data_IF_704757238626
#
_entry.id   IF_704757238626
#
_cell.length_a   1.000
_cell.length_b   1.000
_cell.length_c   1.000
_cell.angle_alpha   90.00
_cell.angle_beta   90.00
_cell.angle_gamma   90.00
#
_symmetry.space_group_name_H-M   'P 1'
#
loop_
_entity.id
_entity.type
_entity.pdbx_description
1 polymer ?
#
# COMPACT_ATOMS: atom_id res chain seq x y z
N UNK A 1 41.18 -25.29 11.17
CA UNK A 1 40.97 -24.56 12.42
C UNK A 1 39.38 -23.68 13.53
N UNK A 2 38.65 -24.56 14.38
CA UNK A 2 37.13 -24.22 14.60
C UNK A 2 37.49 -23.31 15.41
N UNK A 3 36.77 -22.21 15.87
CA UNK A 3 36.97 -21.04 16.56
C UNK A 3 35.29 -21.32 17.22
N UNK A 4 34.71 -21.17 18.02
CA UNK A 4 33.60 -20.69 18.74
C UNK A 4 33.66 -19.35 19.42
N UNK A 5 32.12 -19.21 18.51
CA UNK A 5 31.56 -18.03 19.26
C UNK A 5 30.57 -17.95 20.37
N UNK A 6 31.52 -18.54 21.98
CA UNK A 6 30.15 -18.57 22.70
C UNK A 6 31.26 -17.81 23.99
N UNK A 7 31.25 -16.78 24.05
CA UNK A 7 31.53 -16.13 25.45
C UNK A 7 31.84 -14.42 24.54
N UNK A 8 30.93 -13.24 25.05
CA UNK A 8 30.96 -12.25 25.24
C UNK A 8 29.82 -11.89 25.47
N UNK A 9 28.98 -11.65 27.00
CA UNK A 9 28.70 -10.52 27.37
C UNK A 9 27.83 -10.75 28.77
N UNK A 10 28.97 -10.35 29.86
CA UNK A 10 28.82 -10.80 31.08
C UNK A 10 28.83 -9.56 31.73
N UNK A 11 28.68 -8.03 31.52
CA UNK A 11 29.02 -7.04 32.73
C UNK A 11 28.54 -5.66 32.02
N UNK A 12 27.18 -5.69 32.71
CA UNK A 12 26.51 -4.26 32.94
C UNK A 12 25.01 -4.39 33.89
N UNK A 13 25.04 -4.60 34.73
CA UNK A 13 24.17 -4.49 36.18
C UNK A 13 24.23 -3.99 37.38
N UNK A 14 24.39 -3.07 37.50
CA UNK A 14 24.49 -2.72 39.40
C UNK A 14 24.77 -0.73 39.14
N UNK A 15 23.34 -0.19 39.66
CA UNK A 15 23.67 0.76 40.87
C UNK A 15 21.87 1.29 40.73
N UNK A 16 21.52 0.73 41.55
CA UNK A 16 19.83 1.01 42.08
C UNK A 16 20.09 0.94 43.55
N UNK A 17 20.13 1.90 43.88
CA UNK A 17 19.34 2.65 45.69
C UNK A 17 19.29 3.71 45.71
N UNK A 18 18.43 4.52 46.80
CA UNK A 18 17.18 3.82 47.55
C UNK A 18 16.45 5.24 48.16
N UNK A 19 15.49 5.13 48.19
CA UNK A 19 14.52 6.14 49.50
C UNK A 19 12.96 6.91 48.76
N UNK A 20 12.19 6.34 48.94
CA UNK A 20 11.46 6.21 50.24
C UNK A 20 9.97 5.42 50.31
N UNK A 21 9.41 5.45 51.50
CA UNK A 21 8.37 4.70 52.13
C UNK A 21 7.37 6.00 52.73
N UNK A 22 6.38 5.93 52.09
CA UNK A 22 5.21 6.34 52.79
C UNK A 22 3.56 6.50 52.02
N UNK A 23 2.72 5.53 52.39
CA UNK A 23 1.95 4.98 53.67
C UNK A 23 0.61 5.14 53.07
N UNK A 24 -0.26 4.45 53.17
CA UNK A 24 -1.70 4.30 53.57
C UNK A 24 -2.75 3.87 51.88
N UNK A 25 -3.23 3.21 51.87
CA UNK A 25 -4.24 2.15 52.76
C UNK A 25 -5.79 2.26 52.74
N UNK A 26 -5.92 1.53 51.90
CA UNK A 26 -7.90 1.38 52.16
C UNK A 26 -8.07 0.28 51.03
N UNK A 27 -9.07 -0.82 51.57
CA UNK A 27 -9.31 -1.70 50.80
C UNK A 27 -10.82 -1.15 50.96
N UNK A 28 -11.47 -1.78 49.61
CA UNK A 28 -12.98 -2.34 49.71
C UNK A 28 -13.50 -3.20 48.76
N UNK A 29 -14.43 -4.15 49.18
CA UNK A 29 -14.57 -5.30 48.54
C UNK A 29 -15.48 -5.47 47.39
N UNK A 30 -15.74 -6.61 46.24
CA UNK A 30 -16.65 -6.28 45.80
C UNK A 30 -18.16 -7.50 45.13
N UNK A 31 -19.06 -6.62 44.35
CA UNK A 31 -19.84 -7.46 44.10
C UNK A 31 -21.12 -6.25 43.03
N UNK A 32 -22.62 -6.70 42.78
CA UNK A 32 -22.96 -7.99 41.72
C UNK A 32 -23.06 -7.77 40.43
N UNK A 33 -22.86 -8.73 39.80
CA UNK A 33 -23.89 -9.16 38.23
C UNK A 33 -25.05 -9.26 38.26
N UNK A 34 -26.22 -9.08 37.70
CA UNK A 34 -27.64 -9.31 37.69
C UNK A 34 -27.45 -10.15 36.03
N UNK A 35 -27.98 -11.84 35.64
CA UNK A 35 -28.79 -12.30 36.06
C UNK A 35 -29.80 -12.21 34.68
N UNK A 36 -29.50 -13.42 34.08
CA UNK A 36 -30.50 -13.74 33.13
C UNK A 36 -31.92 -13.46 33.40
N UNK A 37 -32.64 -13.34 32.70
CA UNK A 37 -34.75 -13.22 32.91
C UNK A 37 -35.39 -13.80 31.45
N UNK A 38 -35.84 -14.87 31.67
CA UNK A 38 -36.20 -16.03 30.58
C UNK A 38 -37.76 -15.56 29.51
N UNK A 39 -37.98 -15.94 29.02
CA UNK A 39 -39.01 -16.47 28.27
C UNK A 39 -40.20 -15.89 27.94
N UNK A 40 -40.81 -15.22 26.90
CA UNK A 40 -42.22 -15.96 26.50
C UNK A 40 -42.79 -15.48 25.25
N UNK A 41 -43.39 -16.24 24.49
CA UNK A 41 -43.91 -16.18 23.05
C UNK A 41 -45.48 -15.08 22.89
N UNK A 42 -45.53 -14.56 22.06
CA UNK A 42 -46.87 -15.09 21.18
C UNK A 42 -47.32 -13.80 20.28
N UNK A 43 -47.91 -14.42 18.85
CA UNK A 43 -49.04 -13.53 18.10
C UNK A 43 -48.47 -12.20 17.49
N UNK A 44 -48.14 -12.63 16.34
CA UNK A 44 -49.37 -12.02 14.90
C UNK A 44 -49.54 -11.15 14.97
N UNK A 45 -49.61 -10.05 14.19
CA UNK A 45 -50.45 -9.16 13.32
C UNK A 45 -49.93 -8.16 12.13
N UNK A 46 -50.87 -8.49 11.53
CA UNK A 46 -50.28 -7.74 10.08
C UNK A 46 -50.08 -6.27 10.19
N UNK A 47 -49.02 -5.96 9.34
CA UNK A 47 -48.83 -4.76 9.03
C UNK A 47 -47.56 -4.17 7.25
N UNK A 48 -48.43 -4.06 6.34
CA UNK A 48 -47.79 -3.98 4.88
C UNK A 48 -47.68 -2.74 5.10
N UNK A 49 -46.37 -2.29 4.39
CA UNK A 49 -45.83 -1.38 3.51
C UNK A 49 -43.72 -1.12 3.78
N UNK A 50 -43.32 -1.25 2.66
CA UNK A 50 -43.01 -1.53 1.59
C UNK A 50 -41.53 -1.82 1.49
N UNK A 51 -41.02 -2.98 0.55
CA UNK A 51 -39.40 -3.39 0.12
C UNK A 51 -38.88 -2.03 -0.70
N UNK A 52 -37.49 -1.60 -0.44
CA UNK A 52 -36.76 -0.82 -1.18
C UNK A 52 -35.55 -1.84 -1.57
N UNK A 53 -36.72 -3.01 -2.58
CA UNK A 53 -35.53 -3.70 -3.27
C UNK A 53 -35.29 -2.48 -4.74
N UNK A 54 -33.62 -2.24 -4.64
CA UNK A 54 -32.60 -2.36 -6.14
C UNK A 54 -31.59 -2.71 -5.71
N UNK A 55 -32.13 -4.25 -6.11
CA UNK A 55 -30.89 -5.15 -6.59
C UNK A 55 -30.68 -4.58 -8.18
N UNK A 56 -29.59 -3.67 -8.73
CA UNK A 56 -29.04 -3.68 -10.10
C UNK A 56 -29.78 -5.25 -10.92
N UNK A 57 -30.69 -5.14 -11.67
CA UNK A 57 -31.13 -6.02 -12.68
C UNK A 57 -29.83 -5.92 -13.33
N UNK A 58 -28.89 -7.40 -13.73
CA UNK A 58 -28.49 -7.70 -15.19
C UNK A 58 -29.80 -8.25 -16.09
N UNK A 59 -30.44 -7.47 -16.49
CA UNK A 59 -31.35 -7.44 -17.49
C UNK A 59 -30.55 -6.88 -18.94
N UNK A 60 -29.94 -7.78 -20.11
CA UNK A 60 -29.76 -7.68 -20.86
C UNK A 60 -30.57 -6.85 -22.09
N UNK A 61 -30.60 -5.54 -22.39
CA UNK A 61 -31.78 -5.35 -23.35
C UNK A 61 -31.52 -6.48 -24.83
N UNK A 62 -32.26 -6.37 -25.51
CA UNK A 62 -32.62 -7.09 -26.58
C UNK A 62 -32.46 -5.78 -27.65
N UNK A 63 -31.35 -4.77 -27.87
CA UNK A 63 -31.08 -4.60 -29.23
C UNK A 63 -30.03 -4.41 -29.58
N UNK A 64 -29.20 -5.39 -30.47
CA UNK A 64 -28.10 -5.52 -30.62
C UNK A 64 -27.69 -4.32 -32.10
N UNK A 65 -27.15 -3.30 -31.69
CA UNK A 65 -26.26 -2.78 -32.34
C UNK A 65 -25.24 -3.15 -33.16
N UNK A 66 -24.69 -3.26 -34.07
CA UNK A 66 -23.51 -4.02 -34.20
C UNK A 66 -22.31 -3.18 -33.39
N UNK A 67 -22.14 -4.34 -32.76
CA UNK A 67 -20.86 -3.91 -31.68
C UNK A 67 -19.53 -3.25 -32.76
N UNK A 68 -19.37 -2.15 -32.49
CA UNK A 68 -18.05 -1.91 -33.07
C UNK A 68 -16.90 -2.36 -32.75
N UNK A 69 -16.28 -2.86 -33.29
CA UNK A 69 -14.89 -3.21 -32.96
C UNK A 69 -13.80 -3.03 -32.36
N UNK A 70 -13.92 -1.89 -32.62
CA UNK A 70 -12.92 -0.75 -32.09
C UNK A 70 -13.21 -0.72 -30.37
N UNK A 71 -14.79 -1.21 -29.74
CA UNK A 71 -14.93 -0.68 -28.26
C UNK A 71 -14.29 -2.02 -27.37
N UNK A 72 -13.05 -1.61 -27.00
CA UNK A 72 -12.71 -2.74 -25.39
C UNK A 72 -13.23 -2.99 -24.65
N UNK A 73 -13.33 -1.70 -24.12
CA UNK A 73 -14.34 -1.62 -22.68
C UNK A 73 -15.36 -0.04 -22.38
N UNK A 74 -16.44 -0.40 -21.77
CA UNK A 74 -17.23 0.74 -21.87
C UNK A 74 -18.46 0.22 -20.63
N UNK A 75 -18.38 1.96 -19.71
CA UNK A 75 -19.26 2.11 -18.69
C UNK A 75 -19.62 2.88 -18.79
N UNK A 76 -21.32 2.90 -18.01
CA UNK A 76 -22.13 4.33 -17.78
C UNK A 76 -21.66 5.25 -16.51
N UNK A 77 -21.17 6.06 -16.06
CA UNK A 77 -21.51 6.64 -14.74
C UNK A 77 -22.74 7.53 -14.65
N UNK A 78 -23.90 7.68 -15.03
CA UNK A 78 -24.83 8.55 -14.64
C UNK A 78 -25.43 8.94 -16.21
N UNK A 79 -24.88 10.16 -16.27
CA UNK A 79 -24.82 10.69 -18.03
C UNK A 79 -23.76 10.79 -18.86
N UNK A 80 -22.51 10.30 -18.41
CA UNK A 80 -21.44 10.14 -18.76
C UNK A 80 -21.20 8.59 -19.61
N UNK A 81 -21.13 8.56 -20.72
CA UNK A 81 -20.54 7.51 -21.27
C UNK A 81 -18.64 7.55 -20.84
N UNK A 82 -18.64 6.36 -20.35
CA UNK A 82 -16.98 6.23 -20.57
C UNK A 82 -16.88 5.12 -21.65
N UNK A 83 -15.92 5.03 -22.48
CA UNK A 83 -15.39 4.00 -23.22
C UNK A 83 -13.85 4.10 -23.89
N UNK A 84 -13.11 3.04 -23.85
CA UNK A 84 -11.95 2.49 -23.92
C UNK A 84 -12.24 2.04 -25.79
N UNK A 85 -11.09 2.85 -26.82
CA UNK A 85 -11.55 2.15 -27.70
C UNK A 85 -10.09 2.05 -28.39
N UNK A 86 -9.69 0.86 -29.58
CA UNK A 86 -8.20 0.86 -30.43
C UNK A 86 -8.50 1.95 -31.03
N UNK A 87 -7.46 2.17 -31.58
CA UNK A 87 -6.93 3.04 -32.19
C UNK A 87 -6.47 2.96 -33.86
N UNK A 88 -6.31 3.36 -35.00
CA UNK A 88 -6.26 2.83 -36.09
C UNK A 88 -4.29 2.63 -36.34
N UNK A 89 -3.95 3.31 -35.37
CA UNK A 89 -2.43 3.35 -35.14
C UNK A 89 -1.83 1.78 -34.13
N UNK A 90 -2.92 0.87 -33.35
CA UNK A 90 -3.04 0.01 -33.25
C UNK A 90 -2.51 0.94 -31.15
N UNK A 91 -2.81 1.75 -30.89
CA UNK A 91 -2.89 2.28 -29.23
C UNK A 91 -4.09 2.35 -28.82
N UNK A 92 -4.64 2.63 -28.18
CA UNK A 92 -5.94 2.94 -27.32
C UNK A 92 -6.13 3.92 -27.28
N UNK A 93 -7.11 4.66 -27.08
CA UNK A 93 -8.14 5.85 -26.49
C UNK A 93 -9.15 5.75 -25.43
N UNK A 94 -9.10 6.09 -24.23
CA UNK A 94 -10.46 6.35 -23.18
C UNK A 94 -11.01 7.73 -23.59
N UNK A 95 -12.27 7.56 -23.55
CA UNK A 95 -13.09 9.08 -23.81
C UNK A 95 -14.32 8.68 -23.12
N UNK A 96 -14.20 9.79 -22.14
CA UNK A 96 -15.73 9.93 -21.17
C UNK A 96 -16.58 11.69 -22.14
N UNK A 97 -17.82 10.88 -22.16
CA UNK A 97 -18.27 11.55 -22.90
C UNK A 97 -19.81 12.32 -21.88
N UNK A 98 -20.12 13.67 -22.66
CA UNK A 98 -21.86 13.79 -22.01
C UNK A 98 -22.89 13.87 -23.65
N UNK A 99 -23.80 13.18 -23.99
CA UNK A 99 -24.15 12.97 -25.07
C UNK A 99 -23.18 13.12 -26.36
N UNK A 100 -22.70 14.22 -27.40
CA UNK A 100 -22.03 14.07 -28.28
C UNK A 100 -20.53 14.62 -27.68
N UNK A 101 -20.69 15.72 -26.59
CA UNK A 101 -19.97 16.58 -26.15
C UNK A 101 -18.51 15.33 -25.56
N UNK A 102 -17.38 15.61 -25.95
CA UNK A 102 -16.13 15.05 -25.28
C UNK A 102 -15.57 16.12 -24.43
N UNK A 103 -15.56 15.27 -23.25
CA UNK A 103 -15.42 16.27 -21.53
C UNK A 103 -13.79 15.15 -21.22
N UNK A 104 -13.58 14.30 -21.59
CA UNK A 104 -12.00 14.11 -21.18
C UNK A 104 -11.50 13.04 -22.45
N UNK A 105 -10.52 12.56 -22.98
CA UNK A 105 -9.72 12.07 -23.88
C UNK A 105 -8.11 12.01 -23.69
N UNK A 106 -8.00 10.36 -23.11
CA UNK A 106 -6.45 10.32 -22.76
C UNK A 106 -5.97 8.72 -24.08
N UNK A 107 -5.19 8.73 -24.63
CA UNK A 107 -4.78 7.62 -25.91
C UNK A 107 -3.07 7.60 -25.06
N UNK A 108 -2.79 5.85 -25.56
CA UNK A 108 -2.34 5.50 -25.13
C UNK A 108 -1.40 5.20 -26.72
N UNK A 109 0.08 4.95 -26.93
CA UNK A 109 0.47 4.37 -28.28
C UNK A 109 0.17 3.08 -28.58
N UNK A 110 0.92 2.53 -29.47
CA UNK A 110 0.86 1.15 -29.90
C UNK A 110 1.74 0.27 -28.88
N UNK A 111 1.07 -0.59 -28.20
CA UNK A 111 1.90 -1.67 -27.09
C UNK A 111 1.19 -0.83 -26.02
N UNK A 112 0.56 0.09 -25.57
CA UNK A 112 0.08 0.35 -24.19
C UNK A 112 -1.36 0.13 -24.51
N UNK A 113 -1.41 0.10 -22.92
CA UNK A 113 -3.23 -0.25 -22.49
C UNK A 113 -4.10 0.28 -21.86
N UNK A 114 -4.94 0.71 -21.61
CA UNK A 114 -6.03 1.40 -20.84
C UNK A 114 -6.91 0.06 -20.33
N UNK A 115 -7.31 0.55 -19.45
CA UNK A 115 -8.47 -0.40 -18.78
C UNK A 115 -8.88 0.27 -17.67
N UNK A 116 -10.42 0.40 -17.07
CA UNK A 116 -11.01 0.79 -16.69
C UNK A 116 -11.46 -0.02 -15.28
N UNK A 117 -10.85 0.93 -14.35
CA UNK A 117 -10.94 0.11 -12.89
C UNK A 117 -9.62 -0.12 -12.56
N UNK A 118 -9.24 -0.71 -11.66
CA UNK A 118 -7.81 -0.84 -10.67
C UNK A 118 -7.36 -2.39 -10.97
N UNK A 119 -8.36 -2.73 -12.21
CA UNK A 119 -7.30 -4.56 -12.26
C UNK A 119 -8.06 -4.47 -14.08
N UNK A 120 -7.32 -5.59 -13.95
CA UNK A 120 -7.53 -6.23 -15.48
C UNK A 120 -8.69 -7.86 -14.79
N UNK A 121 -9.73 -7.87 -15.53
CA UNK A 121 -10.75 -8.90 -15.00
C UNK A 121 -10.47 -10.20 -14.67
N UNK A 122 -8.94 -10.81 -15.00
CA UNK A 122 -8.94 -12.00 -14.59
C UNK A 122 -8.64 -12.74 -13.38
N UNK A 123 -8.78 -11.98 -12.39
CA UNK A 123 -8.92 -12.47 -11.10
C UNK A 123 -10.08 -11.92 -9.88
N UNK A 124 -10.28 -12.65 -9.25
CA UNK A 124 -11.73 -12.92 -8.56
C UNK A 124 -11.41 -11.77 -7.57
N UNK A 125 -10.82 -10.39 -7.60
CA UNK A 125 -10.31 -9.64 -7.03
C UNK A 125 -11.42 -8.53 -6.74
N UNK A 126 -12.08 -7.51 -5.94
CA UNK A 126 -12.71 -6.53 -6.24
C UNK A 126 -12.10 -5.70 -7.16
N UNK A 127 -13.05 -4.88 -8.28
CA UNK A 127 -12.73 -3.86 -9.18
C UNK A 127 -13.23 -2.94 -8.85
N UNK A 128 -12.12 -1.78 -8.36
CA UNK A 128 -12.35 -0.73 -7.61
C UNK A 128 -13.12 0.46 -8.70
N UNK A 129 -13.00 1.78 -8.61
CA UNK A 129 -13.31 2.74 -9.28
C UNK A 129 -13.86 2.29 -11.00
N UNK A 130 -14.47 2.05 -11.13
CA UNK A 130 -15.97 1.79 -12.07
C UNK A 130 -17.30 2.27 -11.75
N UNK A 131 -17.25 3.66 -10.81
CA UNK A 131 -18.53 4.00 -10.75
C UNK A 131 -18.88 4.00 -9.71
N UNK A 132 -18.00 3.58 -8.76
CA UNK A 132 -18.24 3.75 -6.99
C UNK A 132 -17.08 5.12 -6.22
N UNK A 133 -17.62 5.20 -5.08
CA UNK A 133 -17.29 5.83 -4.16
C UNK A 133 -16.15 5.49 -4.07
N UNK A 134 -14.57 5.43 -4.34
CA UNK A 134 -13.33 4.91 -3.80
C UNK A 134 -12.92 6.28 -2.90
N UNK A 135 -13.14 7.39 -3.10
CA UNK A 135 -12.48 8.70 -2.06
C UNK A 135 -13.09 8.64 -0.47
N UNK A 136 -14.29 8.23 -0.64
CA UNK A 136 -15.78 7.96 0.47
C UNK A 136 -16.04 9.79 0.39
N UNK A 137 -16.30 10.54 -1.00
CA UNK A 137 -16.50 12.21 -0.54
C UNK A 137 -17.92 12.16 -1.15
N UNK A 138 -18.64 10.82 -0.57
CA UNK A 138 -20.43 10.42 -1.49
C UNK A 138 -20.21 11.53 -3.43
N UNK A 139 -19.21 11.25 -4.00
CA UNK A 139 -18.72 11.22 -5.94
C UNK A 139 -18.44 9.82 -6.30
N UNK A 140 -19.06 9.57 -7.60
CA UNK A 140 -18.48 8.65 -7.94
C UNK A 140 -17.21 8.58 -8.71
N UNK A 141 -16.67 7.53 -8.45
CA UNK A 141 -15.16 7.78 -9.07
C UNK A 141 -15.06 6.88 -9.85
N UNK A 142 -13.86 7.00 -11.09
CA UNK A 142 -13.69 6.28 -11.89
C UNK A 142 -11.94 6.59 -12.11
N UNK A 143 -11.57 4.91 -11.75
CA UNK A 143 -9.84 4.76 -11.95
C UNK A 143 -9.46 4.19 -13.08
N UNK A 144 -8.22 4.68 -13.67
CA UNK A 144 -7.96 4.25 -15.49
C UNK A 144 -6.73 3.88 -14.72
N UNK A 145 -6.67 2.66 -15.43
CA UNK A 145 -5.27 2.23 -15.35
C UNK A 145 -4.70 2.14 -16.75
N UNK A 146 -3.17 2.83 -17.02
CA UNK A 146 -2.88 2.99 -17.81
C UNK A 146 -1.28 1.93 -17.71
N UNK A 147 -1.46 0.98 -18.88
CA UNK A 147 0.42 0.57 -18.76
C UNK A 147 0.97 1.37 -20.28
N UNK A 148 1.92 1.40 -19.60
CA UNK A 148 2.63 2.54 -21.09
C UNK A 148 3.18 1.49 -22.58
N UNK A 149 3.64 0.11 -22.06
CA UNK A 149 3.97 -0.74 -23.14
C UNK A 149 5.35 -1.23 -22.85
N UNK A 150 5.97 -0.73 -21.54
CA UNK A 150 7.51 -0.93 -21.47
C UNK A 150 7.60 -2.45 -20.86
N UNK A 151 8.83 -2.97 -21.36
CA UNK A 151 9.01 -4.02 -21.15
C UNK A 151 9.02 -4.79 -19.81
N UNK A 152 8.41 -4.41 -18.47
CA UNK A 152 8.54 -4.42 -17.65
C UNK A 152 8.04 -3.60 -16.35
N UNK A 153 7.58 -2.34 -16.91
CA UNK A 153 7.04 -1.48 -15.44
C UNK A 153 6.79 -0.01 -16.20
N UNK A 154 5.41 0.41 -15.86
CA UNK A 154 5.48 1.58 -16.13
C UNK A 154 3.36 1.45 -16.22
N UNK A 155 2.98 1.14 -14.96
CA UNK A 155 1.46 1.16 -14.59
C UNK A 155 1.33 2.48 -14.24
N UNK A 156 0.45 3.72 -14.42
CA UNK A 156 0.01 4.59 -13.65
C UNK A 156 -1.38 4.21 -13.75
N UNK A 157 -2.37 4.65 -12.30
CA UNK A 157 -3.77 4.72 -11.52
C UNK A 157 -4.20 6.45 -12.14
N UNK A 158 -5.39 6.49 -12.76
CA UNK A 158 -5.71 7.85 -12.80
C UNK A 158 -7.11 7.76 -12.00
N UNK A 159 -6.76 8.86 -10.82
CA UNK A 159 -8.26 8.47 -10.25
C UNK A 159 -9.07 10.04 -10.73
N UNK A 160 -9.95 9.97 -11.19
CA UNK A 160 -11.21 10.85 -11.49
C UNK A 160 -12.34 10.49 -10.63
N UNK A 161 -12.52 11.95 -10.16
CA UNK A 161 -14.30 12.13 -9.89
C UNK A 161 -15.21 12.65 -10.34
N UNK A 162 -15.98 11.60 -10.77
CA UNK A 162 -17.19 11.89 -12.13
C UNK A 162 -18.10 12.57 -11.49
N UNK A 163 -18.28 13.75 -11.34
CA UNK A 163 -19.69 14.84 -10.95
C UNK A 163 -20.50 15.41 -11.89
N UNK A 164 -21.41 15.99 -11.80
CA UNK A 164 -22.18 16.49 -12.72
C UNK A 164 -21.83 17.73 -13.39
N UNK A 165 -20.28 18.11 -13.46
CA UNK A 165 -19.44 18.98 -14.20
C UNK A 165 -18.79 18.26 -15.53
N UNK A 166 -18.45 16.64 -15.01
CA UNK A 166 -17.51 16.44 -15.48
C UNK A 166 -16.54 15.78 -14.68
N UNK A 167 -15.64 15.03 -15.37
CA UNK A 167 -14.31 14.26 -15.02
C UNK A 167 -13.82 15.08 -14.56
N UNK A 168 -13.10 15.02 -12.80
CA UNK A 168 -11.69 15.62 -12.63
C UNK A 168 -10.94 15.14 -12.00
N UNK A 169 -9.43 15.54 -12.58
CA UNK A 169 -8.33 14.16 -11.75
C UNK A 169 -8.28 14.55 -10.60
N UNK A 170 -8.45 13.52 -9.88
CA UNK A 170 -8.14 14.08 -8.39
C UNK A 170 -7.05 13.23 -7.76
N UNK A 171 -6.20 12.70 -8.48
CA UNK A 171 -4.84 12.33 -8.51
C UNK A 171 -3.93 11.22 -9.31
N UNK A 172 -3.07 10.72 -9.44
CA UNK A 172 -2.32 10.04 -10.44
C UNK A 172 -1.32 9.15 -9.37
N UNK A 173 -1.47 8.13 -9.43
CA UNK A 173 -0.50 7.22 -8.97
C UNK A 173 0.59 6.63 -9.84
N UNK A 174 2.34 7.23 -9.52
CA UNK A 174 2.97 6.43 -10.38
C UNK A 174 3.69 5.32 -9.84
N UNK A 175 2.80 4.13 -10.32
CA UNK A 175 3.07 2.84 -9.48
C UNK A 175 4.36 2.25 -10.13
N UNK A 176 5.07 2.38 -11.31
CA UNK A 176 6.44 2.10 -11.54
C UNK A 176 6.07 0.28 -11.83
N UNK A 177 6.43 -0.50 -11.77
CA UNK A 177 6.00 -1.70 -11.36
C UNK A 177 5.01 -2.31 -11.06
N UNK A 178 4.03 -1.08 -10.63
CA UNK A 178 2.10 -1.97 -10.47
C UNK A 178 2.13 -1.64 -9.18
N UNK A 179 0.72 -2.22 -9.21
CA UNK A 179 0.43 -2.69 -7.27
C UNK A 179 -1.26 -2.95 -7.70
N UNK A 180 -1.78 -2.89 -6.75
CA UNK A 180 -2.79 -2.90 -6.40
C UNK A 180 -4.31 -2.48 -5.42
N UNK A 181 -5.17 -1.83 -5.54
CA UNK A 181 -6.25 -1.22 -5.18
C UNK A 181 -6.69 -2.35 -4.29
N UNK A 182 -6.87 -2.24 -2.70
CA UNK A 182 -7.49 -3.31 -1.82
C UNK A 182 -8.16 -2.80 -0.88
N UNK A 183 -9.24 -3.08 0.26
CA UNK A 183 -9.85 -2.18 1.39
C UNK A 183 -8.82 -3.12 2.37
N UNK A 184 -7.58 -2.60 2.81
CA UNK A 184 -6.99 -3.14 3.96
C UNK A 184 -7.53 -3.30 5.18
N UNK A 185 -8.35 -1.84 5.37
CA UNK A 185 -8.74 -1.59 6.92
C UNK A 185 -10.31 -1.84 6.83
N UNK A 186 -10.96 -2.32 6.28
CA UNK A 186 -12.11 -2.88 6.16
C UNK A 186 -13.16 -1.56 5.93
N UNK A 187 -12.80 -0.64 6.05
CA UNK A 187 -13.92 0.80 5.59
C UNK A 187 -14.73 0.56 4.62
N UNK A 188 -14.57 0.41 3.79
CA UNK A 188 -15.02 -0.11 2.59
C UNK A 188 -14.20 1.34 1.27
N UNK A 189 -13.61 1.64 1.67
CA UNK A 189 -12.54 2.25 0.78
C UNK A 189 -11.39 1.82 0.58
N UNK A 190 -10.78 2.01 -0.95
CA UNK A 190 -9.54 0.94 -1.14
C UNK A 190 -8.10 1.93 -0.97
N UNK A 191 -7.12 1.13 -0.22
CA UNK A 191 -6.10 1.97 -0.20
C UNK A 191 -5.07 1.20 -1.44
N UNK A 192 -4.32 2.25 -2.27
CA UNK A 192 -3.13 1.46 -3.03
C UNK A 192 -2.01 1.03 -2.45
N UNK A 193 -1.91 -0.76 -2.91
CA UNK A 193 -1.24 -1.27 -2.27
C UNK A 193 0.24 -1.12 -3.21
N UNK A 194 1.48 -0.96 -3.08
CA UNK A 194 2.36 -1.25 -4.02
C UNK A 194 3.96 -1.66 -3.59
N UNK A 195 5.15 -0.89 -4.15
CA UNK A 195 6.31 -0.92 -3.76
C UNK A 195 7.07 0.33 -3.87
N UNK A 196 8.56 0.94 -3.47
CA UNK A 196 9.04 2.11 -3.59
C UNK A 196 10.31 1.31 -3.89
N UNK A 197 10.35 1.87 -5.23
CA UNK A 197 11.45 1.48 -6.71
C UNK A 197 12.32 2.39 -6.17
N UNK A 198 13.08 3.27 -5.47
CA UNK A 198 13.82 4.31 -5.31
C UNK A 198 15.29 3.83 -4.92
N UNK A 199 15.25 2.25 -4.44
CA UNK A 199 16.70 1.65 -4.26
C UNK A 199 16.83 0.92 -5.48
N UNK A 200 16.03 0.84 -6.58
CA UNK A 200 16.23 0.12 -8.01
C UNK A 200 17.91 0.66 -8.61
N UNK A 201 18.33 -0.47 -8.78
CA UNK A 201 20.23 -0.18 -9.26
C UNK A 201 21.20 0.35 -7.97
N UNK A 202 20.33 0.38 -6.61
CA UNK A 202 21.08 1.38 -5.52
C UNK A 202 21.59 -0.14 -5.15
N UNK A 203 23.98 -0.08 -5.68
CA UNK A 203 24.24 -0.78 -5.07
C UNK A 203 24.05 -2.61 -5.62
N UNK A 204 23.14 -2.94 -5.85
CA UNK A 204 22.73 -4.14 -6.62
C UNK A 204 22.56 -4.26 -8.43
N UNK A 205 21.80 -4.83 -8.53
CA UNK A 205 21.16 -5.36 -9.91
C UNK A 205 19.81 -5.09 -9.90
N UNK A 206 18.75 -4.51 -10.67
CA UNK A 206 17.36 -4.68 -10.37
C UNK A 206 16.67 -6.04 -9.87
N UNK A 207 17.02 -6.91 -10.74
CA UNK A 207 16.40 -8.33 -9.99
C UNK A 207 16.84 -8.69 -8.61
N UNK A 208 18.15 -7.68 -7.84
CA UNK A 208 17.86 -8.30 -6.71
C UNK A 208 17.67 -6.95 -5.78
N UNK A 209 17.14 -6.02 -6.18
CA UNK A 209 17.00 -4.40 -5.57
C UNK A 209 15.95 -4.65 -4.93
N UNK A 210 15.99 -4.22 -3.60
CA UNK A 210 15.00 -4.18 -2.63
C UNK A 210 14.09 -3.20 -3.22
N UNK A 211 12.75 -3.56 -2.44
CA UNK A 211 11.85 -2.61 -2.93
C UNK A 211 10.50 -2.57 -2.01
N UNK A 212 10.26 -1.85 -0.85
CA UNK A 212 9.87 -1.73 0.70
C UNK A 212 8.49 -2.17 -0.02
N UNK A 213 7.74 -2.67 0.90
CA UNK A 213 6.15 -2.19 0.37
C UNK A 213 5.42 -1.06 1.21
N UNK A 214 4.71 -0.43 0.18
CA UNK A 214 4.13 1.12 0.23
C UNK A 214 2.48 1.02 0.20
N UNK A 215 2.02 1.61 1.15
CA UNK A 215 0.50 1.73 1.44
C UNK A 215 0.18 3.67 1.36
N UNK A 216 -1.26 3.44 0.14
CA UNK A 216 -1.53 5.03 -0.20
C UNK A 216 -2.74 4.47 0.17
N UNK A 217 -3.10 5.50 1.11
CA UNK A 217 -4.42 6.14 1.66
C UNK A 217 -5.13 6.83 1.06
N UNK A 218 -6.52 7.23 0.77
CA UNK A 218 -6.64 8.62 0.36
C UNK A 218 -6.97 9.57 1.76
N UNK A 219 -6.50 11.02 1.45
CA UNK A 219 -6.51 11.94 2.77
C UNK A 219 -7.44 12.51 2.72
N UNK A 220 -8.10 12.45 1.47
CA UNK A 220 -9.50 13.61 1.07
C UNK A 220 -8.46 14.48 0.13
N UNK A 221 -7.43 14.44 -0.42
CA UNK A 221 -7.40 15.05 -1.36
C UNK A 221 -6.25 14.70 -2.46
N UNK A 222 -5.67 13.96 -1.66
CA UNK A 222 -4.79 12.55 -2.62
C UNK A 222 -4.23 11.30 -2.20
N UNK A 223 -3.83 10.29 -2.97
CA UNK A 223 -3.05 9.70 -2.25
C UNK A 223 -1.93 9.61 -1.44
N UNK A 224 -2.00 8.92 -0.08
CA UNK A 224 -0.22 9.68 0.58
C UNK A 224 0.00 8.22 1.24
N UNK A 225 1.14 8.26 1.65
CA UNK A 225 1.96 7.04 2.80
C UNK A 225 0.65 7.02 3.84
N UNK A 226 0.37 5.78 3.98
CA UNK A 226 -0.39 5.08 5.25
C UNK A 226 0.56 4.60 6.28
N UNK A 227 1.59 5.57 7.02
CA UNK A 227 2.46 4.88 8.23
C UNK A 227 1.49 3.49 9.24
N UNK A 228 0.33 3.97 9.47
CA UNK A 228 -0.59 3.37 10.41
C UNK A 228 -0.93 1.84 9.50
N UNK A 229 -1.44 1.91 8.11
CA UNK A 229 -1.65 0.23 7.55
C UNK A 229 -0.15 -0.24 7.18
N UNK A 230 1.67 0.53 7.18
CA UNK A 230 2.40 -0.27 6.95
C UNK A 230 2.75 -0.60 8.41
N UNK A 231 2.64 -0.09 9.38
CA UNK A 231 2.90 -0.72 10.47
C UNK A 231 3.31 -1.90 10.76
N UNK A 232 4.12 -2.71 11.31
CA UNK A 232 3.99 -3.58 11.91
C UNK A 232 4.62 -4.28 13.22
N UNK A 233 4.17 -4.87 14.15
CA UNK A 233 5.23 -5.38 15.32
C UNK A 233 6.58 -5.35 15.06
N UNK A 234 7.37 -4.70 16.26
CA UNK A 234 8.89 -4.56 15.94
C UNK A 234 9.42 -6.58 16.15
N UNK A 235 10.22 -6.63 15.01
CA UNK A 235 10.92 -8.00 15.47
C UNK A 235 11.17 -8.41 17.38
N UNK A 236 10.55 -8.92 17.57
CA UNK A 236 11.38 -10.00 18.79
C UNK A 236 13.35 -9.97 18.83
N UNK A 237 13.90 -9.82 19.69
CA UNK A 237 15.17 -9.97 20.00
C UNK A 237 15.86 -11.30 19.49
N UNK A 238 14.99 -12.18 19.60
CA UNK A 238 15.45 -13.70 18.84
C UNK A 238 15.38 -13.59 17.55
N UNK A 239 14.42 -12.76 16.80
CA UNK A 239 14.37 -12.76 15.06
C UNK A 239 14.94 -11.56 14.79
N UNK A 240 15.50 -10.66 15.84
CA UNK A 240 16.54 -9.56 15.31
C UNK A 240 17.72 -10.04 15.34
N UNK A 241 18.32 -10.86 16.55
CA UNK A 241 19.47 -11.62 15.63
C UNK A 241 19.88 -12.84 14.79
N UNK A 242 18.68 -13.62 14.69
CA UNK A 242 18.59 -13.85 13.66
C UNK A 242 18.94 -13.69 12.09
N UNK A 243 18.72 -12.28 11.79
CA UNK A 243 18.75 -11.69 10.63
C UNK A 243 19.95 -11.16 10.92
N UNK A 244 20.37 -10.64 12.26
CA UNK A 244 21.95 -10.10 12.23
C UNK A 244 22.82 -11.03 11.97
N UNK A 245 22.77 -12.62 12.12
CA UNK A 245 23.68 -13.65 11.77
C UNK A 245 23.42 -13.89 10.57
N UNK A 246 22.46 -13.85 10.17
CA UNK A 246 22.75 -14.02 8.36
C UNK A 246 22.98 -13.22 7.33
N UNK A 247 22.82 -11.85 7.48
CA UNK A 247 24.04 -10.79 7.01
C UNK A 247 25.18 -10.89 7.83
N UNK A 248 25.46 -11.30 8.31
CA UNK A 248 26.77 -11.03 8.91
C UNK A 248 27.61 -12.50 8.52
N UNK A 249 27.05 -13.75 8.22
CA UNK A 249 26.98 -14.70 7.32
C UNK A 249 27.16 -14.86 6.10
N UNK A 250 26.90 -13.54 5.45
CA UNK A 250 26.78 -13.56 3.81
C UNK A 250 28.37 -13.29 3.04
N UNK A 251 28.40 -14.01 1.79
CA UNK A 251 30.15 -14.23 1.78
C UNK A 251 30.02 -13.06 0.58
N UNK A 252 28.90 -11.97 0.83
CA UNK A 252 29.62 -10.54 -0.19
C UNK A 252 30.30 -10.14 0.74
N UNK A 253 30.60 -10.01 2.02
CA UNK A 253 31.66 -9.29 2.85
C UNK A 253 32.89 -9.85 2.53
N UNK A 254 33.48 -11.10 2.24
CA UNK A 254 34.35 -11.71 1.26
C UNK A 254 34.69 -10.58 0.19
N UNK A 255 34.27 -10.05 -0.49
CA UNK A 255 34.11 -9.57 -1.72
C UNK A 255 34.55 -7.82 -1.39
N UNK A 256 34.22 -7.70 0.34
CA UNK A 256 34.40 -6.37 0.48
C UNK A 256 32.71 -5.23 -0.09
N UNK A 257 31.71 -6.17 -0.08
CA UNK A 257 30.33 -5.38 -0.56
C UNK A 257 29.61 -5.60 0.54
N UNK A 258 28.99 -5.08 0.94
CA UNK A 258 27.92 -4.88 1.85
C UNK A 258 26.89 -6.10 1.00
N UNK A 259 26.03 -6.99 1.30
CA UNK A 259 25.09 -7.40 0.84
C UNK A 259 23.81 -6.85 1.10
N UNK A 260 22.98 -7.00 0.19
CA UNK A 260 21.99 -6.79 -0.32
C UNK A 260 21.00 -6.77 0.63
N UNK A 261 20.89 -7.94 1.67
CA UNK A 261 20.05 -8.24 2.39
C UNK A 261 19.96 -7.18 3.89
N UNK A 262 21.63 -6.72 3.81
CA UNK A 262 21.83 -5.54 4.49
C UNK A 262 20.88 -4.48 4.58
N UNK A 263 20.42 -3.85 3.67
CA UNK A 263 19.81 -2.64 3.47
C UNK A 263 18.19 -2.81 2.96
N UNK A 264 18.04 -4.03 2.95
CA UNK A 264 17.17 -4.82 2.84
C UNK A 264 15.85 -5.14 4.04
N UNK A 265 16.75 -5.44 4.62
CA UNK A 265 16.17 -5.58 6.06
C UNK A 265 15.85 -4.37 6.67
N UNK A 266 17.09 -3.36 6.40
CA UNK A 266 16.99 -2.23 7.16
C UNK A 266 15.37 -1.28 6.49
N UNK A 267 15.30 -1.48 5.27
CA UNK A 267 14.37 -0.77 4.54
C UNK A 267 12.82 -1.40 5.01
N UNK A 268 12.66 -2.64 4.90
CA UNK A 268 12.04 -3.49 5.91
C UNK A 268 11.34 -2.58 6.91
N UNK A 269 12.15 -2.44 7.86
CA UNK A 269 12.10 -1.72 9.96
C UNK A 269 11.56 -0.94 9.21
N UNK A 270 11.88 0.13 8.80
CA UNK A 270 11.94 1.84 8.39
C UNK A 270 10.23 1.74 7.85
N UNK A 271 10.24 1.16 7.01
CA UNK A 271 8.61 1.32 6.41
C UNK A 271 7.53 0.66 7.07
N UNK A 272 8.03 -0.87 8.07
CA UNK A 272 7.09 -0.99 8.77
C UNK A 272 6.65 -0.32 10.24
N UNK A 273 7.56 0.96 10.60
CA UNK A 273 7.27 1.60 11.64
C UNK A 273 8.31 1.94 12.47
N UNK A 274 9.57 1.33 12.03
CA UNK A 274 10.87 0.90 13.05
C UNK A 274 12.01 1.68 12.89
N UNK A 275 11.92 3.37 12.41
CA UNK A 275 13.24 3.53 11.16
C UNK A 275 14.61 3.54 12.40
N UNK A 276 14.21 4.05 13.42
CA UNK A 276 15.47 4.02 14.40
C UNK A 276 16.27 2.60 14.45
N UNK A 277 15.17 1.47 14.85
CA UNK A 277 15.57 0.16 14.56
C UNK A 277 16.14 -0.10 13.03
N UNK A 278 15.78 0.27 12.21
CA UNK A 278 16.26 0.05 10.74
C UNK A 278 17.58 0.99 10.71
N UNK A 279 17.89 1.79 10.45
CA UNK A 279 18.95 2.82 11.10
C UNK A 279 20.07 2.05 11.82
N UNK A 280 19.60 1.23 13.50
CA UNK A 280 20.20 0.45 13.67
C UNK A 280 21.01 -0.45 13.43
N UNK A 281 19.92 -1.24 12.77
CA UNK A 281 20.48 -2.77 12.30
C UNK A 281 21.63 -2.58 11.22
N UNK A 282 21.74 -1.64 10.37
CA UNK A 282 22.86 -1.71 9.58
C UNK A 282 24.45 -2.05 10.09
N UNK A 283 24.37 -0.83 11.33
CA UNK A 283 25.30 -1.04 12.45
C UNK A 283 25.45 -2.17 13.24
N UNK A 284 24.36 -2.76 13.64
CA UNK A 284 24.76 -4.31 14.12
C UNK A 284 25.23 -5.41 12.98
N UNK A 285 24.37 -5.16 12.10
CA UNK A 285 24.89 -6.12 11.12
C UNK A 285 25.95 -5.77 10.12
N UNK A 286 26.99 -5.04 10.33
CA UNK A 286 28.05 -5.16 10.09
C UNK A 286 29.53 -5.23 10.89
N UNK A 287 30.14 -6.31 10.10
CA UNK A 287 31.25 -6.78 10.46
C UNK A 287 31.81 -5.80 11.16
N UNK A 288 32.67 -6.09 12.50
CA UNK A 288 33.78 -5.18 12.96
C UNK A 288 34.91 -4.78 12.85
N UNK A 289 35.62 -6.08 11.75
CA UNK A 289 36.91 -5.99 11.10
C UNK A 289 36.30 -5.49 9.54
N UNK A 290 35.44 -4.62 8.74
CA UNK A 290 34.94 -4.17 7.97
C UNK A 290 35.13 -2.60 7.79
N UNK A 291 35.57 -1.65 7.37
CA UNK A 291 35.53 -0.04 7.40
C UNK A 291 34.72 -0.44 6.54
N UNK A 292 33.95 1.80 6.67
CA UNK A 292 33.00 2.14 5.71
C UNK A 292 31.26 2.44 6.00
N UNK A 293 31.20 1.75 7.69
CA UNK A 293 29.47 1.33 8.06
C UNK A 293 28.99 3.08 8.50
N UNK A 294 30.22 4.30 8.18
CA UNK A 294 29.71 5.39 8.23
C UNK A 294 28.91 6.01 6.65
N UNK A 295 30.41 5.73 6.10
CA UNK A 295 29.86 6.22 4.96
C UNK A 295 28.36 5.10 3.89
N UNK A 296 28.52 4.28 4.35
CA UNK A 296 27.33 3.43 3.67
C UNK A 296 26.01 4.36 4.27
N UNK A 297 26.10 4.21 5.49
CA UNK A 297 24.85 4.98 6.25
C UNK A 297 24.57 6.64 5.82
N UNK A 298 25.36 7.32 5.34
CA UNK A 298 25.45 8.48 4.61
C UNK A 298 24.55 8.25 3.21
N UNK A 299 25.06 7.48 2.57
CA UNK A 299 24.82 7.08 1.36
C UNK A 299 22.62 6.47 1.17
N UNK A 300 22.80 5.23 2.12
CA UNK A 300 21.90 5.03 1.95
C UNK A 300 20.80 5.75 2.55
N UNK A 301 20.88 6.92 3.74
CA UNK A 301 20.15 8.23 3.90
C UNK A 301 20.22 9.20 2.75
N UNK A 302 20.89 9.39 1.79
CA UNK A 302 20.60 10.03 0.48
C UNK A 302 20.01 9.61 -0.56
N UNK A 303 19.69 7.58 -0.07
CA UNK A 303 19.14 7.11 -1.45
C UNK A 303 17.39 7.30 -0.73
N UNK A 304 17.82 6.78 0.52
CA UNK A 304 16.15 7.00 1.02
C UNK A 304 15.26 8.50 0.86
N UNK A 305 16.26 9.36 1.35
CA UNK A 305 15.54 10.96 0.78
C UNK A 305 14.61 11.14 -0.92
N UNK A 306 15.65 10.37 -1.63
CA UNK A 306 15.43 10.75 -3.29
C UNK A 306 13.88 9.52 -3.56
N UNK A 307 12.90 9.35 -2.10
CA UNK A 307 11.87 8.64 -2.41
C UNK A 307 10.56 9.63 -2.32
N UNK A 308 9.37 9.13 -3.14
CA UNK A 308 8.63 10.05 -2.97
C UNK A 308 8.09 10.18 -1.90
N UNK A 309 8.26 9.44 -1.42
CA UNK A 309 7.58 8.91 0.03
C UNK A 309 8.68 9.03 1.61
N UNK A 310 9.69 10.00 1.48
CA UNK A 310 10.55 9.79 2.39
C UNK A 310 10.41 11.00 3.04
N UNK A 311 9.48 11.74 2.80
CA UNK A 311 8.68 12.72 3.86
C UNK A 311 7.70 12.36 5.18
N UNK A 312 7.01 11.03 4.56
CA UNK A 312 6.07 10.65 5.61
C UNK A 312 6.47 9.50 6.65
N UNK A 313 7.90 9.38 5.92
CA UNK A 313 8.42 8.05 7.08
C UNK A 313 8.92 8.32 8.22
N UNK A 314 8.71 9.70 8.74
CA UNK A 314 9.40 9.87 10.11
C UNK A 314 10.79 9.49 10.68
N UNK A 315 11.50 9.51 9.66
CA UNK A 315 13.15 9.32 9.98
C UNK A 315 13.53 10.24 11.30
N UNK A 316 14.08 9.81 11.66
CA UNK A 316 14.84 10.42 12.62
C UNK A 316 15.75 11.87 12.19
N UNK A 317 16.05 12.43 12.93
CA UNK A 317 17.37 13.59 12.44
C UNK A 317 18.82 13.14 12.30
N UNK A 318 19.16 14.16 11.66
CA UNK A 318 20.94 13.77 11.59
C UNK A 318 21.04 13.77 12.42
N UNK A 319 22.01 13.46 13.44
CA UNK A 319 22.49 13.08 14.72
C UNK A 319 23.74 13.14 14.33
#
# INVERSE_FOLDING_TARGET
MKINAKSLLCAGALCAGSAFLAGCGERTDPAPAPTEGTAERAAEGEGRAPATDTLATNQRPADAQPRDPSVIDRLRIGEFEVAVRRTDDGGQRLTVARGTREMLSRSVEAGGRLTLGSGAPESAQTVFGRGQDVTGDGTVDLIVTEFTGGSNCCTNYYIYRVGSAGPELVDEIRAEYGGRFVDLNRDGKPEFEGRDWSFAHWRASFAESPAPRIVLAFDGRRYRLSPELMRTSAPSARQLEEKIESVLLDPSWEDGRPPVTLWSEALDLIYSGHPELGMRFIRMAWPSNIEGVDEFIAEFRERLNESPHAGDLNLPERG
#
